data_IF_608857656414
#
_entry.id   IF_608857656414
#
_cell.length_a   1.000
_cell.length_b   1.000
_cell.length_c   1.000
_cell.angle_alpha   90.00
_cell.angle_beta   90.00
_cell.angle_gamma   90.00
#
_symmetry.space_group_name_H-M   'P 1'
#
loop_
_entity.id
_entity.type
_entity.pdbx_description
1 polymer ?
#
# COMPACT_ATOMS: atom_id res chain seq x y z
N UNK A 1 18.48 -17.97 45.75
CA UNK A 1 18.38 -18.94 44.56
C UNK A 1 16.78 -18.31 43.52
N UNK A 2 16.04 -18.70 44.18
CA UNK A 2 14.99 -18.56 42.92
C UNK A 2 15.13 -16.89 42.01
N UNK A 3 15.02 -16.50 43.22
CA UNK A 3 15.25 -14.48 42.82
C UNK A 3 15.95 -13.95 41.38
N UNK A 4 17.04 -14.64 41.41
CA UNK A 4 17.76 -14.86 40.61
C UNK A 4 17.38 -15.82 39.02
N UNK A 5 17.03 -16.88 39.41
CA UNK A 5 16.67 -17.20 38.24
C UNK A 5 15.43 -16.47 37.27
N UNK A 6 14.49 -15.78 37.80
CA UNK A 6 13.06 -15.21 37.59
C UNK A 6 13.86 -14.13 36.75
N UNK A 7 14.27 -12.81 38.14
CA UNK A 7 15.08 -12.07 37.08
C UNK A 7 16.11 -12.08 36.21
N UNK A 8 16.66 -13.31 35.61
CA UNK A 8 17.48 -14.07 34.53
C UNK A 8 16.22 -14.13 33.58
N UNK A 9 15.52 -14.61 33.75
CA UNK A 9 13.82 -14.98 32.77
C UNK A 9 13.71 -13.89 32.13
N UNK A 10 13.28 -12.69 33.24
CA UNK A 10 12.72 -11.64 33.07
C UNK A 10 13.88 -11.01 32.18
N UNK A 11 14.92 -10.71 32.47
CA UNK A 11 15.84 -10.24 31.49
C UNK A 11 15.90 -10.66 30.23
N UNK A 12 15.82 -11.94 29.91
CA UNK A 12 16.05 -12.55 28.84
C UNK A 12 14.46 -12.02 28.11
N UNK A 13 13.36 -12.60 28.74
CA UNK A 13 12.48 -12.51 27.97
C UNK A 13 11.74 -10.58 27.26
N UNK A 14 12.39 -9.33 28.11
CA UNK A 14 12.64 -8.43 28.09
C UNK A 14 13.34 -8.06 26.62
N UNK A 15 14.78 -8.63 26.74
CA UNK A 15 15.60 -8.51 25.80
C UNK A 15 15.08 -9.40 23.84
N UNK A 16 14.42 -10.43 24.56
CA UNK A 16 13.72 -10.88 23.08
C UNK A 16 12.97 -9.94 22.61
N UNK A 17 12.01 -10.07 23.44
CA UNK A 17 10.87 -8.63 23.36
C UNK A 17 11.26 -7.49 22.49
N UNK A 18 12.13 -6.85 23.18
CA UNK A 18 13.12 -5.82 22.57
C UNK A 18 13.70 -5.91 20.97
N UNK A 19 14.35 -7.16 20.66
CA UNK A 19 14.61 -7.55 19.51
C UNK A 19 13.83 -7.62 18.02
N UNK A 20 12.31 -8.26 18.97
CA UNK A 20 10.70 -8.43 18.03
C UNK A 20 10.71 -7.25 17.83
N UNK A 21 10.33 -6.43 18.74
CA UNK A 21 9.72 -5.14 18.30
C UNK A 21 11.00 -4.40 17.40
N UNK A 22 12.38 -4.15 17.71
CA UNK A 22 13.07 -3.74 16.79
C UNK A 22 13.01 -4.13 15.38
N UNK A 23 12.84 -5.20 15.07
CA UNK A 23 12.47 -5.70 13.66
C UNK A 23 11.77 -5.50 13.11
N UNK A 24 10.32 -6.02 13.86
CA UNK A 24 8.91 -5.25 13.37
C UNK A 24 9.23 -3.69 13.21
N UNK A 25 9.91 -2.81 14.06
CA UNK A 25 9.78 -1.19 13.57
C UNK A 25 10.70 -0.97 12.40
N UNK A 26 11.82 -2.01 12.22
CA UNK A 26 12.66 -1.07 10.95
C UNK A 26 12.03 -2.41 9.41
N UNK A 27 11.20 -2.96 9.87
CA UNK A 27 10.47 -4.07 8.63
C UNK A 27 9.39 -2.77 8.07
N UNK A 28 7.83 -1.98 9.29
CA UNK A 28 7.19 -1.61 9.04
C UNK A 28 7.59 0.04 8.53
N UNK A 29 8.43 0.50 9.64
CA UNK A 29 8.60 2.34 9.17
C UNK A 29 8.80 2.91 8.07
N UNK A 30 9.80 2.22 7.52
CA UNK A 30 9.95 2.42 6.02
C UNK A 30 8.97 2.17 5.09
N UNK A 31 8.28 1.08 5.06
CA UNK A 31 7.19 0.86 4.56
C UNK A 31 5.82 1.76 4.73
N UNK A 32 5.91 2.32 5.74
CA UNK A 32 5.06 3.14 6.45
C UNK A 32 5.34 4.76 5.86
N UNK A 33 6.11 5.11 5.60
CA UNK A 33 6.82 6.28 5.45
C UNK A 33 7.54 6.54 4.14
N UNK A 34 7.91 5.49 3.58
CA UNK A 34 9.01 5.95 2.42
C UNK A 34 8.35 5.48 1.37
N UNK A 35 7.88 5.66 0.23
CA UNK A 35 8.93 4.81 -1.24
C UNK A 35 9.56 5.57 -2.15
N UNK A 36 9.99 4.24 -2.57
CA UNK A 36 11.17 4.90 -3.60
C UNK A 36 11.11 5.57 -4.71
N UNK A 37 11.88 6.33 -5.25
CA UNK A 37 12.02 6.94 -6.17
C UNK A 37 11.77 6.34 -8.08
N UNK A 38 12.81 4.71 -7.60
CA UNK A 38 12.53 3.85 -9.04
C UNK A 38 10.86 3.18 -8.72
N UNK A 39 10.16 3.06 -7.97
CA UNK A 39 9.04 1.95 -7.35
C UNK A 39 8.06 3.50 -7.69
N UNK A 40 8.00 4.85 -8.26
CA UNK A 40 6.94 5.71 -8.14
C UNK A 40 7.19 6.13 -10.08
N UNK A 41 5.67 6.34 -10.23
CA UNK A 41 5.79 6.73 -12.03
C UNK A 41 6.43 8.18 -12.06
N UNK A 42 5.80 8.93 -10.81
CA UNK A 42 6.41 10.55 -11.24
C UNK A 42 6.84 10.99 -9.25
N UNK A 43 7.52 12.15 -9.11
CA UNK A 43 7.98 12.57 -7.81
C UNK A 43 6.73 12.75 -7.39
N UNK A 44 5.82 13.12 -8.04
CA UNK A 44 4.40 13.90 -6.85
C UNK A 44 3.69 12.44 -6.45
N UNK A 45 3.45 11.18 -6.75
CA UNK A 45 3.31 9.81 -6.63
C UNK A 45 4.05 9.68 -5.60
N UNK A 46 5.33 9.82 -5.35
CA UNK A 46 6.21 9.37 -4.42
C UNK A 46 5.72 10.30 -2.74
N UNK A 47 5.71 11.85 -3.02
CA UNK A 47 5.11 12.38 -2.07
C UNK A 47 4.20 12.46 -1.67
N UNK A 48 3.08 11.72 -2.60
CA UNK A 48 1.25 11.68 -2.01
C UNK A 48 1.50 10.31 -1.43
N UNK A 49 2.17 9.37 -1.43
CA UNK A 49 2.46 7.67 -0.65
C UNK A 49 2.28 7.59 0.60
N UNK A 50 2.49 8.97 1.35
CA UNK A 50 1.93 9.10 3.19
C UNK A 50 0.08 9.35 3.00
N UNK A 51 -0.54 9.73 2.15
CA UNK A 51 -1.80 9.98 1.75
C UNK A 51 -2.85 8.69 1.66
N UNK A 52 -2.00 7.77 1.17
CA UNK A 52 -2.32 6.17 1.10
C UNK A 52 -3.13 5.94 2.82
N UNK A 53 -3.94 5.28 2.71
CA UNK A 53 -3.83 4.31 3.71
C UNK A 53 -2.82 3.59 4.69
N UNK A 54 -2.68 3.37 5.89
CA UNK A 54 -1.51 3.12 6.12
C UNK A 54 -1.18 1.24 6.14
N UNK A 55 -1.98 0.65 6.22
CA UNK A 55 -2.27 -1.14 5.71
C UNK A 55 -2.19 -0.79 4.30
N UNK A 56 -2.69 -0.27 3.40
CA UNK A 56 -2.20 -0.31 1.95
C UNK A 56 -0.54 0.06 1.77
N UNK A 57 -0.10 1.06 2.60
CA UNK A 57 1.08 1.44 2.44
C UNK A 57 2.14 0.41 2.53
N UNK A 58 1.49 -0.57 3.91
CA UNK A 58 2.31 -1.37 4.41
C UNK A 58 2.38 -3.02 3.30
N UNK A 59 1.64 -3.24 2.91
CA UNK A 59 1.20 -3.74 1.79
C UNK A 59 1.58 -3.67 0.33
N UNK A 60 1.42 -2.32 -0.15
CA UNK A 60 2.22 -2.04 -0.97
C UNK A 60 3.86 -2.14 -1.05
N UNK A 61 4.52 -1.40 0.07
CA UNK A 61 5.82 -1.73 0.44
C UNK A 61 6.60 -2.69 0.54
N UNK A 62 5.92 -3.25 1.39
CA UNK A 62 6.16 -5.04 0.98
C UNK A 62 6.60 -5.76 -0.26
N UNK A 63 5.70 -5.42 -1.22
CA UNK A 63 5.91 -5.92 -2.54
C UNK A 63 6.86 -4.86 -3.47
N UNK A 64 7.04 -3.85 -3.12
CA UNK A 64 8.25 -2.98 -4.09
C UNK A 64 9.61 -3.57 -3.13
N UNK A 65 9.70 -4.37 -2.03
CA UNK A 65 11.28 -4.82 -0.98
C UNK A 65 11.00 -6.35 -1.80
N UNK A 66 10.12 -6.95 -2.75
CA UNK A 66 10.71 -8.18 -3.36
C UNK A 66 10.51 -7.73 -4.91
N UNK A 67 9.72 -7.16 -5.29
CA UNK A 67 9.91 -6.21 -6.49
C UNK A 67 10.07 -5.56 -6.64
N UNK A 68 11.37 -4.89 -7.38
CA UNK A 68 12.10 -3.69 -7.57
C UNK A 68 11.31 -3.62 -8.77
N UNK A 69 10.24 -3.87 -10.02
CA UNK A 69 10.16 -3.24 -10.90
C UNK A 69 8.72 -2.79 -11.01
N UNK A 70 8.12 -3.64 -9.24
CA UNK A 70 6.35 -2.27 -9.15
C UNK A 70 6.98 -1.23 -9.35
N UNK A 71 5.59 -0.43 -9.95
CA UNK A 71 5.92 1.38 -10.44
C UNK A 71 4.22 1.35 -9.43
N UNK A 72 4.03 2.54 -8.70
CA UNK A 72 3.41 2.85 -8.25
C UNK A 72 2.86 4.23 -8.91
N UNK A 73 1.46 3.70 -9.76
CA UNK A 73 1.43 5.21 -10.93
C UNK A 73 0.30 5.98 -10.28
N UNK A 74 -0.42 5.80 -9.11
CA UNK A 74 -1.22 6.37 -8.22
C UNK A 74 -2.06 6.34 -7.44
N UNK A 75 -2.53 7.53 -6.04
CA UNK A 75 -2.32 6.88 -4.75
C UNK A 75 -3.81 8.27 -4.31
N UNK A 76 -3.75 9.38 -5.23
CA UNK A 76 -4.37 10.39 -4.69
C UNK A 76 -5.18 11.17 -6.01
N UNK A 77 -6.16 11.43 -6.21
CA UNK A 77 -6.90 11.91 -7.08
C UNK A 77 -7.75 13.15 -6.36
N UNK A 78 -7.77 14.30 -7.05
CA UNK A 78 -8.53 15.45 -6.80
C UNK A 78 -9.89 14.85 -7.90
N UNK A 79 -11.44 15.59 -7.94
CA UNK A 79 -11.79 15.87 -9.09
C UNK A 79 -11.91 16.06 -10.11
N UNK A 80 -10.93 17.35 -10.08
CA UNK A 80 -10.47 18.39 -10.95
C UNK A 80 -9.37 17.14 -11.86
N UNK A 81 -8.37 16.14 -11.20
CA UNK A 81 -7.84 14.95 -12.41
C UNK A 81 -8.28 14.64 -13.20
N UNK A 82 -9.55 14.09 -12.50
CA UNK A 82 -10.32 13.20 -14.10
C UNK A 82 -10.66 14.72 -15.47
N UNK A 83 -10.97 15.67 -14.71
CA UNK A 83 -11.11 16.68 -15.84
C UNK A 83 -10.30 16.96 -16.89
N UNK A 84 -8.45 16.92 -15.77
CA UNK A 84 -7.39 17.21 -16.81
C UNK A 84 -7.34 15.75 -17.67
N UNK A 85 -7.99 14.72 -17.50
CA UNK A 85 -7.78 13.46 -17.80
C UNK A 85 -8.87 13.36 -19.20
N UNK A 86 -9.48 14.42 -19.34
CA UNK A 86 -11.22 14.15 -20.17
C UNK A 86 -12.22 13.35 -19.69
N UNK A 87 -12.31 12.92 -18.39
CA UNK A 87 -12.93 12.36 -17.95
C UNK A 87 -13.97 12.85 -16.58
N UNK A 88 -15.20 12.16 -17.11
CA UNK A 88 -16.64 12.49 -15.63
C UNK A 88 -15.34 12.34 -14.68
N UNK A 89 -15.80 13.26 -13.75
CA UNK A 89 -15.54 13.24 -12.14
C UNK A 89 -16.20 11.93 -11.59
N UNK A 90 -15.60 10.95 -10.70
CA UNK A 90 -16.30 9.93 -10.36
C UNK A 90 -16.31 10.44 -8.49
N UNK A 91 -17.93 10.26 -8.80
CA UNK A 91 -18.23 10.93 -6.83
C UNK A 91 -17.77 9.84 -6.06
N UNK A 92 -17.69 8.79 -6.22
CA UNK A 92 -17.34 7.61 -5.11
C UNK A 92 -15.51 7.17 -5.46
N UNK A 93 -14.53 7.92 -5.69
CA UNK A 93 -13.85 7.12 -6.02
C UNK A 93 -13.00 6.94 -4.85
N UNK A 94 -12.26 5.89 -4.33
CA UNK A 94 -11.36 5.58 -3.68
C UNK A 94 -10.16 6.22 -3.41
N UNK A 95 -9.41 6.93 -4.47
CA UNK A 95 -8.30 7.83 -4.61
C UNK A 95 -8.61 8.57 -3.81
N UNK A 96 -9.94 9.64 -3.63
CA UNK A 96 -9.97 10.72 -3.37
C UNK A 96 -9.93 10.44 -1.60
N UNK A 97 -10.00 11.62 -0.73
CA UNK A 97 -10.05 11.47 0.49
C UNK A 97 -10.89 11.08 1.11
N UNK A 98 -10.86 10.20 1.81
CA UNK A 98 -12.06 9.36 3.07
C UNK A 98 -12.08 9.73 4.17
N UNK A 99 -13.19 9.37 4.66
CA UNK A 99 -13.29 9.95 5.90
C UNK A 99 -12.31 9.69 6.71
N UNK A 100 -11.63 8.92 6.95
CA UNK A 100 -10.19 8.40 7.45
C UNK A 100 -9.28 9.08 7.63
N UNK A 101 -9.07 10.11 6.64
CA UNK A 101 -8.23 10.95 6.24
C UNK A 101 -6.94 10.82 5.39
N UNK A 102 -7.46 9.64 4.74
CA UNK A 102 -6.57 8.82 4.03
C UNK A 102 -7.17 7.97 2.55
N UNK A 103 -6.59 8.63 1.37
CA UNK A 103 -6.86 8.07 -0.24
C UNK A 103 -7.28 6.00 0.65
N UNK A 104 -8.16 5.73 -0.08
CA UNK A 104 -7.96 3.95 0.15
C UNK A 104 -7.93 3.04 -1.06
N UNK A 105 -6.90 3.86 -2.16
CA UNK A 105 -6.73 3.06 -3.46
C UNK A 105 -5.49 3.84 -3.84
N UNK A 106 -4.91 2.30 -4.88
CA UNK A 106 -3.37 2.63 -4.97
C UNK A 106 -3.79 1.80 -6.48
N UNK A 107 -2.77 2.75 -7.92
CA UNK A 107 -2.76 2.10 -8.85
C UNK A 107 -1.28 1.49 -9.15
N UNK A 108 -1.09 0.52 -9.67
CA UNK A 108 -0.02 -0.19 -9.90
C UNK A 108 0.10 -0.56 -11.57
N UNK A 109 1.29 0.04 -11.90
CA UNK A 109 1.97 -0.44 -13.32
C UNK A 109 1.62 -2.04 -13.85
N UNK A 110 1.02 -2.50 -14.92
CA UNK A 110 0.78 -3.81 -15.08
C UNK A 110 1.75 -4.01 -16.86
N UNK A 111 1.30 -2.82 -17.33
CA UNK A 111 1.87 -3.01 -18.99
C UNK A 111 3.35 -3.32 -18.72
N UNK A 112 3.41 -4.18 -19.84
CA UNK A 112 4.88 -4.70 -20.30
C UNK A 112 5.64 -6.01 -18.44
N UNK A 113 4.40 -5.99 -17.97
CA UNK A 113 5.23 -6.58 -16.40
C UNK A 113 4.84 -8.39 -17.11
N UNK A 114 4.41 -8.42 -17.62
CA UNK A 114 3.41 -9.77 -18.08
C UNK A 114 2.36 -10.59 -17.33
N UNK A 115 1.50 -11.25 -18.13
CA UNK A 115 0.33 -12.01 -17.06
C UNK A 115 0.36 -12.50 -15.82
N UNK A 116 1.49 -13.79 -15.73
CA UNK A 116 1.40 -14.35 -14.73
C UNK A 116 1.80 -13.67 -13.46
N UNK A 117 2.70 -12.55 -13.57
CA UNK A 117 3.17 -11.16 -12.60
C UNK A 117 1.62 -10.89 -12.27
N UNK A 118 1.15 -10.28 -13.02
CA UNK A 118 -0.13 -8.83 -12.91
C UNK A 118 -0.97 -10.50 -11.71
N UNK A 119 -1.53 -11.60 -12.51
CA UNK A 119 -2.35 -12.45 -11.74
C UNK A 119 -1.73 -12.82 -10.48
N UNK A 120 -0.24 -12.78 -10.25
CA UNK A 120 0.35 -13.11 -8.68
C UNK A 120 0.42 -11.81 -8.14
N UNK A 121 0.46 -10.24 -8.03
CA UNK A 121 0.68 -9.53 -7.90
C UNK A 121 -0.97 -9.27 -7.33
N UNK A 122 -2.13 -9.16 -8.48
CA UNK A 122 -3.50 -9.32 -7.45
C UNK A 122 -3.76 -10.26 -6.75
N UNK A 123 -3.24 -11.72 -6.81
CA UNK A 123 -3.76 -12.60 -6.02
C UNK A 123 -3.42 -12.05 -4.74
N UNK A 124 -1.49 -11.16 -4.34
CA UNK A 124 -1.25 -11.10 -3.70
C UNK A 124 -1.83 -10.27 -2.44
N UNK A 125 -3.05 -9.04 -2.77
CA UNK A 125 -3.63 -8.13 -2.45
C UNK A 125 -4.51 -8.79 -1.77
N UNK A 126 -5.72 -9.67 -2.76
CA UNK A 126 -6.81 -10.40 -2.32
C UNK A 126 -6.62 -11.35 -1.24
N UNK A 127 -5.24 -12.21 -1.21
CA UNK A 127 -4.96 -12.47 0.51
C UNK A 127 -5.01 -11.75 1.34
N UNK A 128 -4.47 -10.27 0.97
CA UNK A 128 -3.98 -9.53 2.35
C UNK A 128 -5.71 -9.13 2.70
N UNK A 129 -6.96 -9.22 1.57
CA UNK A 129 -8.38 -8.52 1.90
C UNK A 129 -8.50 -7.32 0.91
N UNK A 130 -7.52 -7.14 -0.04
CA UNK A 130 -7.84 -6.03 -0.66
C UNK A 130 -8.51 -6.67 -2.36
N UNK A 131 -9.40 -5.48 -2.56
CA UNK A 131 -10.40 -5.34 -3.86
C UNK A 131 -9.16 -5.23 -4.83
N UNK A 132 -9.41 -5.89 -5.68
CA UNK A 132 -8.38 -5.87 -7.28
C UNK A 132 -8.84 -5.67 -8.45
N UNK A 133 -8.92 -5.02 -9.07
CA UNK A 133 -9.22 -4.45 -10.85
C UNK A 133 -8.30 -4.31 -11.36
N UNK A 134 -8.23 -4.51 -12.60
CA UNK A 134 -7.31 -4.08 -14.16
C UNK A 134 -7.98 -3.59 -14.82
N UNK A 135 -7.60 -2.33 -15.06
CA UNK A 135 -8.18 -1.51 -15.92
C UNK A 135 -6.77 -1.47 -17.47
N UNK A 136 -7.34 -2.09 -18.33
CA UNK A 136 -6.85 -1.84 -19.26
C UNK A 136 -7.04 -0.60 -20.53
N UNK A 137 -7.74 0.19 -20.13
CA UNK A 137 -8.55 1.40 -20.96
C UNK A 137 -7.30 2.55 -20.94
N UNK A 138 -7.92 4.02 -20.09
CA UNK A 138 -6.26 4.78 -20.47
C UNK A 138 -5.11 4.93 -20.32
N UNK A 139 -4.64 3.76 -19.06
CA UNK A 139 -3.44 3.14 -18.94
C UNK A 139 -3.89 1.61 -17.94
N UNK A 140 -3.06 1.10 -18.94
CA UNK A 140 -2.86 -0.43 -18.07
C UNK A 140 -2.42 -1.01 -16.82
N UNK A 141 -3.39 -1.13 -15.73
CA UNK A 141 -3.00 -0.74 -14.39
C UNK A 141 -3.77 -1.55 -13.33
N UNK A 142 -3.79 -2.49 -12.11
CA UNK A 142 -4.12 -2.72 -11.23
C UNK A 142 -4.26 -1.59 -10.11
N UNK A 143 -6.24 -1.39 -10.15
CA UNK A 143 -6.30 -0.72 -8.67
C UNK A 143 -6.48 -1.67 -7.81
N UNK A 144 -5.78 -1.05 -6.90
CA UNK A 144 -5.70 -1.58 -5.42
C UNK A 144 -6.93 -0.86 -4.34
N UNK A 145 -7.47 -2.06 -3.58
CA UNK A 145 -8.05 -0.62 -2.46
C UNK A 145 -8.90 -1.95 -1.32
N UNK A 146 -9.09 -0.53 -0.25
CA UNK A 146 -10.07 -1.29 0.97
C UNK A 146 -11.19 -1.35 0.74
N UNK A 147 -11.65 -3.09 1.27
CA UNK A 147 -13.34 -2.73 1.32
C UNK A 147 -13.11 -1.29 1.89
N UNK A 148 -14.88 -0.78 1.25
CA UNK A 148 -15.43 0.54 1.50
C UNK A 148 -16.56 0.30 2.18
N UNK A 149 -16.32 0.01 3.53
CA UNK A 149 -17.93 -0.18 4.30
C UNK A 149 -18.95 0.83 4.02
N UNK A 150 -18.12 2.55 3.64
CA UNK A 150 -19.17 3.93 3.89
C UNK A 150 -19.43 4.30 2.33
N UNK A 151 -18.51 3.55 1.25
CA UNK A 151 -19.24 3.70 -0.34
C UNK A 151 -19.12 2.79 -1.03
N UNK A 152 -20.10 1.28 -0.57
CA UNK A 152 -20.33 -0.19 -1.19
C UNK A 152 -19.80 -0.02 -2.64
N UNK A 153 -19.16 -0.60 -2.99
CA UNK A 153 -18.74 -0.77 -4.58
C UNK A 153 -17.66 0.63 -5.00
N UNK A 154 -17.35 1.36 -4.19
CA UNK A 154 -16.41 2.30 -4.71
C UNK A 154 -15.08 1.70 -5.17
N UNK A 155 -14.47 2.45 -6.11
CA UNK A 155 -13.39 2.03 -7.38
C UNK A 155 -12.54 3.04 -7.30
#
# INVERSE_FOLDING_TARGET
YLHNRLAGRAGNARRTYGLAFALVAVYCLPGLFYLSASNAKHEAVRQEFTRLHPVLRLGVSTLTFLDKNLIVTDVGRQPEDYGRMGLPAKGHSLHYLQSSGYAHAVDLRTIQQGEIRNALVAGYFRLMGFNTLRHVGTADHLHVSLMSHGRPGGI
#
